data_IF_299869863440
#
_entry.id   IF_299869863440
#
_cell.length_a   1.000
_cell.length_b   1.000
_cell.length_c   1.000
_cell.angle_alpha   90.00
_cell.angle_beta   90.00
_cell.angle_gamma   90.00
#
_symmetry.space_group_name_H-M   'P 1'
#
loop_
_entity.id
_entity.type
_entity.pdbx_description
1 polymer ?
#
# COMPACT_ATOMS: atom_id res chain seq x y z
N UNK A 1 10.07 -9.85 0.68
CA UNK A 1 9.66 -11.00 -0.21
C UNK A 1 10.70 -11.44 -0.80
N UNK A 2 10.67 -12.87 -1.01
CA UNK A 2 11.80 -13.84 -1.58
C UNK A 2 10.87 -14.09 -2.88
N UNK A 3 11.42 -14.24 -3.97
CA UNK A 3 10.52 -14.59 -5.11
C UNK A 3 11.96 -15.47 -6.06
N UNK A 4 11.67 -16.61 -6.41
CA UNK A 4 12.43 -17.55 -6.82
C UNK A 4 12.42 -17.36 -8.26
N UNK A 5 13.38 -16.98 -9.13
CA UNK A 5 13.32 -17.79 -10.95
C UNK A 5 13.58 -18.64 -11.20
N UNK A 6 12.86 -19.48 -12.02
CA UNK A 6 13.05 -20.70 -12.52
C UNK A 6 13.53 -20.99 -13.84
N UNK A 7 13.86 -19.41 -14.49
CA UNK A 7 13.46 -19.28 -16.09
C UNK A 7 14.91 -19.73 -16.21
N UNK A 8 16.09 -19.66 -15.57
CA UNK A 8 17.54 -20.19 -16.21
C UNK A 8 17.92 -21.46 -15.44
N UNK A 9 18.67 -22.11 -15.34
CA UNK A 9 19.11 -23.35 -14.78
C UNK A 9 20.36 -22.53 -13.30
N UNK A 10 20.61 -21.54 -13.18
CA UNK A 10 20.88 -20.88 -12.54
C UNK A 10 19.74 -20.75 -11.04
N UNK A 11 19.92 -20.72 -10.24
CA UNK A 11 19.07 -20.75 -8.70
C UNK A 11 19.39 -19.24 -8.25
N UNK A 12 18.45 -18.31 -9.39
CA UNK A 12 18.53 -17.00 -8.95
C UNK A 12 17.79 -16.39 -7.53
N UNK A 13 17.97 -16.16 -6.33
CA UNK A 13 17.23 -15.68 -5.84
C UNK A 13 16.83 -14.41 -5.59
N UNK A 14 15.97 -13.53 -6.00
CA UNK A 14 15.49 -12.26 -6.49
C UNK A 14 15.06 -12.25 -4.65
N UNK A 15 15.55 -10.98 -3.90
CA UNK A 15 15.11 -10.19 -2.77
C UNK A 15 14.78 -8.95 -2.87
N UNK A 16 13.24 -9.11 -2.88
CA UNK A 16 13.27 -7.76 -2.87
C UNK A 16 13.14 -6.66 -1.38
N UNK A 17 13.67 -5.47 -1.26
CA UNK A 17 13.90 -4.55 -0.31
C UNK A 17 13.32 -3.10 0.05
N UNK A 18 13.07 -3.11 1.12
CA UNK A 18 12.11 -1.69 1.25
C UNK A 18 12.66 -0.49 2.35
N UNK A 19 13.15 0.60 2.42
CA UNK A 19 13.41 1.31 3.60
C UNK A 19 12.42 2.20 4.12
N UNK A 20 12.01 2.32 5.46
CA UNK A 20 11.18 3.21 5.79
C UNK A 20 11.92 4.72 6.71
N UNK A 21 11.67 5.77 6.35
CA UNK A 21 12.37 6.89 6.79
C UNK A 21 12.06 7.07 8.31
N UNK A 22 13.01 6.99 9.14
CA UNK A 22 12.71 6.91 10.51
C UNK A 22 11.87 8.80 10.53
N UNK A 23 11.93 9.60 9.95
CA UNK A 23 11.77 10.59 10.35
C UNK A 23 10.42 10.83 10.01
N UNK A 24 9.89 10.48 9.02
CA UNK A 24 8.68 10.65 8.03
C UNK A 24 7.62 9.47 8.27
N UNK A 25 8.19 8.18 8.69
CA UNK A 25 7.55 7.09 9.06
C UNK A 25 7.17 6.92 7.28
N UNK A 26 7.65 7.51 5.99
CA UNK A 26 7.57 7.36 4.56
C UNK A 26 8.46 6.20 3.81
N UNK A 27 7.69 5.29 2.95
CA UNK A 27 8.69 4.21 2.50
C UNK A 27 9.89 4.92 1.20
N UNK A 28 11.01 4.57 1.24
CA UNK A 28 11.89 4.92 0.68
C UNK A 28 12.52 3.81 -0.18
N UNK A 29 13.31 4.25 -1.09
CA UNK A 29 14.11 3.33 -1.56
C UNK A 29 15.14 2.98 -1.26
N UNK A 30 15.91 1.64 -1.05
CA UNK A 30 16.92 1.35 0.25
C UNK A 30 18.41 1.89 -0.63
N UNK A 31 19.26 2.39 0.28
CA UNK A 31 20.32 2.96 0.18
C UNK A 31 21.07 1.55 -0.57
N UNK A 32 21.94 1.99 -1.70
CA UNK A 32 23.14 0.71 -2.21
C UNK A 32 24.06 0.37 -1.14
N UNK A 33 24.51 1.24 -0.03
CA UNK A 33 25.65 0.76 1.04
C UNK A 33 24.86 -0.44 1.80
N UNK A 34 23.16 -0.12 2.21
CA UNK A 34 22.82 -1.44 2.94
C UNK A 34 22.83 -2.19 2.17
N UNK A 35 21.96 -2.39 0.76
CA UNK A 35 22.02 -3.25 0.17
C UNK A 35 23.52 -4.16 -0.27
N UNK A 36 24.03 -3.55 -0.29
CA UNK A 36 25.87 -4.34 -0.66
C UNK A 36 26.52 -5.00 0.68
N UNK A 37 26.14 -4.22 1.74
CA UNK A 37 26.11 -4.78 2.80
C UNK A 37 25.54 -6.20 3.53
N UNK A 38 23.98 -6.18 3.13
CA UNK A 38 23.14 -7.15 3.37
C UNK A 38 23.48 -8.25 2.50
N UNK A 39 23.89 -7.82 1.25
CA UNK A 39 24.46 -9.25 0.20
C UNK A 39 26.03 -9.74 0.83
N UNK A 40 26.32 -8.61 1.10
CA UNK A 40 27.99 -9.37 1.29
C UNK A 40 27.85 -10.21 3.05
N UNK A 41 26.93 -10.09 3.45
CA UNK A 41 26.23 -11.23 4.64
C UNK A 41 25.39 -12.27 4.42
N UNK A 42 24.53 -11.89 3.25
CA UNK A 42 23.82 -12.79 3.01
C UNK A 42 24.57 -14.01 2.06
N UNK A 43 26.01 -13.69 1.53
CA UNK A 43 26.40 -14.50 0.34
C UNK A 43 27.26 -15.52 1.81
N UNK A 44 27.20 -15.06 2.89
CA UNK A 44 27.86 -16.54 3.64
C UNK A 44 27.01 -17.92 3.98
N UNK A 45 25.94 -17.44 3.80
CA UNK A 45 24.80 -18.67 3.86
C UNK A 45 24.11 -18.87 2.64
N UNK A 46 24.53 -18.41 1.76
CA UNK A 46 23.91 -19.18 0.25
C UNK A 46 24.66 -20.17 -0.07
N UNK A 47 24.24 -21.31 -0.24
CA UNK A 47 25.00 -22.66 -1.23
C UNK A 47 26.00 -22.09 -2.29
N UNK A 48 26.64 -23.02 -2.88
CA UNK A 48 27.63 -22.74 -3.85
C UNK A 48 26.86 -22.13 -5.55
N UNK A 49 25.62 -22.56 -5.83
CA UNK A 49 25.16 -22.75 -7.11
C UNK A 49 24.07 -21.56 -7.07
N UNK A 50 23.89 -21.03 -5.66
CA UNK A 50 22.57 -20.31 -5.92
C UNK A 50 23.46 -18.59 -5.89
N UNK A 51 22.74 -17.69 -6.56
CA UNK A 51 23.09 -16.10 -6.83
C UNK A 51 21.96 -15.43 -6.07
N UNK A 52 22.07 -14.44 -5.15
CA UNK A 52 21.11 -13.10 -4.57
C UNK A 52 21.19 -12.11 -5.04
N UNK A 53 20.15 -11.66 -5.85
CA UNK A 53 19.66 -10.09 -5.86
C UNK A 53 18.70 -9.32 -5.17
N UNK A 54 19.54 -8.42 -4.72
CA UNK A 54 18.92 -7.20 -4.04
C UNK A 54 17.84 -6.22 -4.61
N UNK A 55 17.04 -6.47 -5.11
CA UNK A 55 16.28 -5.40 -5.65
C UNK A 55 15.24 -4.48 -4.85
N UNK A 56 14.98 -3.39 -5.69
CA UNK A 56 14.10 -2.51 -4.72
C UNK A 56 12.59 -2.84 -5.44
N UNK A 57 11.73 -2.89 -3.85
CA UNK A 57 10.29 -3.61 -4.35
C UNK A 57 9.58 -1.74 -4.85
N UNK A 58 8.65 -2.07 -5.42
CA UNK A 58 8.35 -0.85 -6.26
C UNK A 58 6.76 0.04 -5.16
N UNK A 59 7.41 1.28 -4.81
CA UNK A 59 6.21 1.69 -3.83
C UNK A 59 4.97 2.42 -4.95
N UNK A 60 3.66 2.08 -4.70
CA UNK A 60 2.77 2.60 -5.44
C UNK A 60 1.96 3.25 -4.25
N UNK A 61 1.79 4.70 -4.68
CA UNK A 61 1.13 5.38 -3.62
C UNK A 61 -0.34 5.53 -4.44
N UNK A 62 -1.48 6.15 -3.74
CA UNK A 62 -2.85 5.45 -4.00
C UNK A 62 -3.34 6.61 -2.61
N UNK A 63 -4.44 7.03 -3.10
CA UNK A 63 -5.81 8.28 -2.57
C UNK A 63 -6.68 7.03 -2.66
N UNK A 64 -7.72 7.94 -1.22
CA UNK A 64 -8.63 7.35 -1.28
C UNK A 64 -9.96 8.22 -1.25
N UNK A 65 -10.82 8.17 -2.55
CA UNK A 65 -12.26 8.56 -2.61
C UNK A 65 -13.27 7.65 -1.77
N UNK A 66 -14.42 8.38 -1.25
CA UNK A 66 -15.24 7.74 -0.35
C UNK A 66 -16.76 8.56 -0.82
N UNK A 67 -17.96 8.16 -0.42
CA UNK A 67 -18.92 8.58 -0.61
C UNK A 67 -20.36 7.88 0.51
N UNK A 68 -20.38 9.03 1.90
CA UNK A 68 -20.77 7.85 3.05
C UNK A 68 -22.51 8.85 2.95
N UNK A 69 -23.21 8.00 3.37
CA UNK A 69 -24.78 8.61 3.86
C UNK A 69 -24.62 8.55 5.24
N UNK A 70 -24.95 9.94 5.93
CA UNK A 70 -24.96 10.66 7.03
C UNK A 70 -26.52 10.02 7.79
N UNK A 71 -26.43 10.28 8.91
CA UNK A 71 -27.74 10.35 9.72
C UNK A 71 -27.96 11.41 9.51
N UNK A 72 -29.15 12.40 9.79
CA UNK A 72 -30.38 13.14 9.34
C UNK A 72 -29.04 14.34 10.66
N UNK A 73 -29.32 14.05 11.75
CA UNK A 73 -29.10 14.50 13.09
C UNK A 73 -27.64 14.99 13.22
N UNK A 74 -26.60 14.43 12.40
CA UNK A 74 -25.55 14.41 12.68
C UNK A 74 -24.32 15.30 11.95
N UNK A 75 -23.73 16.05 12.64
CA UNK A 75 -22.64 17.23 11.49
C UNK A 75 -21.98 16.64 10.80
N UNK A 76 -22.31 17.01 9.55
CA UNK A 76 -21.27 16.53 7.92
C UNK A 76 -19.61 16.50 8.83
N UNK A 77 -19.33 17.83 8.82
CA UNK A 77 -17.89 18.38 9.23
C UNK A 77 -17.12 17.19 9.93
N UNK A 78 -18.06 17.05 11.00
CA UNK A 78 -17.37 16.42 12.09
C UNK A 78 -17.17 14.82 11.71
N UNK A 79 -18.20 14.54 11.15
CA UNK A 79 -18.60 13.27 10.70
C UNK A 79 -17.38 12.79 9.86
N UNK A 80 -16.79 13.97 8.53
CA UNK A 80 -15.89 13.84 8.02
C UNK A 80 -14.51 13.65 8.52
N UNK A 81 -14.38 14.55 9.38
CA UNK A 81 -12.59 14.33 10.25
C UNK A 81 -13.03 13.33 11.03
N UNK A 82 -14.02 12.53 11.67
CA UNK A 82 -13.89 11.23 12.21
C UNK A 82 -13.82 10.11 11.51
N UNK A 83 -14.61 10.12 10.07
CA UNK A 83 -14.06 9.02 8.96
C UNK A 83 -12.79 9.05 8.46
N UNK A 84 -12.14 10.42 8.19
CA UNK A 84 -10.83 10.82 7.76
C UNK A 84 -10.08 10.17 8.87
N UNK A 85 -9.84 10.48 10.26
CA UNK A 85 -9.29 9.98 11.23
C UNK A 85 -9.58 8.46 11.46
N UNK A 86 -10.65 7.85 11.24
CA UNK A 86 -10.36 6.35 11.20
C UNK A 86 -9.76 5.76 9.88
N UNK A 87 -9.59 6.24 8.57
CA UNK A 87 -8.91 5.87 7.72
C UNK A 87 -7.65 5.70 8.03
N UNK A 88 -7.23 7.00 8.08
CA UNK A 88 -6.05 7.62 8.88
C UNK A 88 -5.38 6.64 9.28
N UNK A 89 -6.44 5.88 10.32
CA UNK A 89 -5.75 5.15 11.46
C UNK A 89 -5.61 3.92 10.97
N UNK A 90 -6.29 3.51 9.89
CA UNK A 90 -6.27 2.12 9.41
C UNK A 90 -5.07 1.60 8.26
N UNK A 91 -4.64 2.76 7.97
CA UNK A 91 -4.01 2.88 7.12
C UNK A 91 -2.51 3.37 7.46
N UNK A 92 -2.14 3.62 9.02
CA UNK A 92 -1.17 3.83 9.46
C UNK A 92 0.35 2.66 9.55
N UNK A 93 -0.48 1.27 9.67
CA UNK A 93 0.04 0.38 9.55
C UNK A 93 1.12 0.07 8.10
N UNK A 94 2.11 -0.02 8.42
CA UNK A 94 2.78 -0.23 6.94
C UNK A 94 2.46 -1.76 6.80
N UNK A 95 2.13 -1.47 4.97
CA UNK A 95 1.74 -2.97 4.52
C UNK A 95 3.16 -4.06 4.42
N UNK A 96 2.69 -5.00 4.18
CA UNK A 96 4.34 -5.89 3.70
C UNK A 96 4.06 -5.80 1.89
N UNK A 97 5.24 -6.37 1.20
CA UNK A 97 5.33 -6.30 0.13
C UNK A 97 4.70 -7.51 -0.50
N UNK A 98 3.87 -7.27 -1.64
CA UNK A 98 2.89 -7.92 -2.44
C UNK A 98 1.16 -8.71 -1.03
N UNK A 99 1.09 -7.59 0.29
CA UNK A 99 -0.13 -7.53 0.83
C UNK A 99 -1.42 -6.83 -0.22
N UNK A 100 -2.11 -7.50 -0.20
CA UNK A 100 -3.69 -6.85 -1.39
C UNK A 100 -4.22 -5.40 -0.41
N UNK A 101 -4.97 -4.73 -1.24
CA UNK A 101 -5.77 -3.90 -0.19
C UNK A 101 -7.01 -4.26 -0.47
N UNK A 102 -8.02 -4.58 0.55
CA UNK A 102 -8.70 -5.35 1.08
C UNK A 102 -10.27 -3.68 0.86
N UNK A 103 -11.20 -3.78 -0.25
CA UNK A 103 -12.16 -2.58 0.04
C UNK A 103 -12.89 -3.05 1.08
N UNK A 104 -13.57 -4.38 0.90
CA UNK A 104 -13.98 -4.58 2.15
C UNK A 104 -13.89 -4.27 3.35
N UNK A 105 -12.70 -4.15 3.64
CA UNK A 105 -12.07 -3.50 4.52
C UNK A 105 -12.38 -2.06 5.53
N UNK A 106 -12.24 -1.22 3.72
CA UNK A 106 -12.48 -0.03 3.76
C UNK A 106 -13.57 0.44 4.23
N UNK A 107 -14.70 -0.22 3.83
CA UNK A 107 -16.18 -0.02 3.81
C UNK A 107 -16.82 -0.58 5.45
N UNK A 108 -15.78 -1.33 6.02
CA UNK A 108 -16.26 -1.56 7.48
C UNK A 108 -15.52 -0.58 8.24
N UNK A 109 -14.56 -0.18 8.07
CA UNK A 109 -13.85 1.32 8.50
C UNK A 109 -14.68 2.54 8.70
N UNK A 110 -14.94 2.64 7.62
CA UNK A 110 -15.95 3.82 7.39
C UNK A 110 -17.59 3.19 8.16
N UNK A 111 -18.00 1.77 7.72
CA UNK A 111 -19.37 1.89 9.13
C UNK A 111 -19.32 1.67 9.99
N UNK A 112 -18.18 1.64 11.04
CA UNK A 112 -17.97 1.59 11.94
C UNK A 112 -17.85 2.97 12.95
N UNK A 113 -17.66 3.84 11.86
CA UNK A 113 -17.60 5.30 12.50
C UNK A 113 -19.70 5.77 12.74
N UNK A 114 -19.26 6.20 14.40
CA UNK A 114 -20.86 6.47 14.69
C UNK A 114 -21.38 7.65 13.88
N UNK A 115 -22.33 7.64 13.77
CA UNK A 115 -23.45 8.75 12.43
C UNK A 115 -23.10 8.43 11.01
N UNK A 116 -22.37 7.33 10.64
CA UNK A 116 -22.53 6.81 9.24
C UNK A 116 -23.59 5.87 9.00
N UNK A 117 -24.50 5.97 7.92
CA UNK A 117 -25.57 4.55 7.97
C UNK A 117 -24.98 4.15 7.08
N UNK A 118 -24.56 4.87 5.74
CA UNK A 118 -23.86 3.40 4.77
C UNK A 118 -23.34 4.01 3.60
N UNK A 119 -21.91 3.19 3.60
CA UNK A 119 -21.26 3.63 2.37
C UNK A 119 -21.23 3.50 1.09
N UNK A 120 -21.91 4.01 0.56
CA UNK A 120 -22.41 4.37 -0.99
C UNK A 120 -21.07 3.85 -2.26
N UNK A 121 -20.11 4.57 -2.07
CA UNK A 121 -19.27 3.96 -3.67
C UNK A 121 -17.30 4.56 -2.54
N UNK A 122 -16.55 3.32 -2.98
CA UNK A 122 -15.17 3.69 -2.48
C UNK A 122 -14.54 3.26 -3.96
N UNK A 123 -13.50 4.66 -3.89
CA UNK A 123 -12.86 4.26 -5.07
C UNK A 123 -11.16 4.36 -4.41
N UNK A 124 -10.28 3.59 -5.05
CA UNK A 124 -8.80 4.21 -4.99
C UNK A 124 -8.56 4.33 -6.44
N UNK A 125 -7.67 5.47 -6.34
CA UNK A 125 -7.03 6.24 -6.93
C UNK A 125 -5.56 6.66 -7.03
N UNK A 126 -5.14 6.08 -8.39
CA UNK A 126 -2.81 5.84 -8.14
C UNK A 126 -2.81 7.57 -8.24
N UNK A 127 -2.04 7.40 -7.19
CA UNK A 127 -0.76 8.85 -6.93
C UNK A 127 0.53 8.73 -7.35
N UNK A 128 0.70 9.19 -8.69
CA UNK A 128 2.23 9.17 -9.56
C UNK A 128 2.69 10.24 -9.95
N UNK A 129 4.31 10.40 -9.61
CA UNK A 129 4.97 11.72 -10.11
C UNK A 129 4.92 13.11 -8.85
N UNK A 130 5.37 14.11 -8.94
CA UNK A 130 5.97 15.16 -7.93
C UNK A 130 6.48 14.57 -6.76
N UNK A 131 5.67 15.11 -5.70
CA UNK A 131 5.76 14.44 -4.39
C UNK A 131 5.62 12.41 -4.46
N UNK A 132 5.15 11.94 -5.37
CA UNK A 132 4.88 10.36 -5.10
C UNK A 132 5.86 9.68 -5.54
N UNK A 133 5.65 8.55 -5.73
CA UNK A 133 6.90 7.27 -6.13
C UNK A 133 6.19 7.74 -7.80
N UNK A 134 7.29 7.53 -8.90
CA UNK A 134 7.20 7.40 -10.30
C UNK A 134 6.40 5.91 -10.58
N UNK A 135 5.77 5.30 -10.11
CA UNK A 135 5.48 3.96 -10.32
C UNK A 135 3.88 4.29 -10.10
N UNK A 136 3.21 3.97 -11.79
CA UNK A 136 1.90 4.28 -12.02
C UNK A 136 1.56 2.45 -11.74
N UNK A 137 0.08 2.69 -11.00
CA UNK A 137 -0.43 1.44 -10.95
C UNK A 137 -1.78 1.47 -11.09
N UNK A 138 -2.47 0.22 -12.67
CA UNK A 138 -4.08 0.24 -12.87
C UNK A 138 -5.15 -0.28 -11.83
N UNK A 139 -5.48 0.33 -10.65
CA UNK A 139 -6.39 0.03 -10.33
C UNK A 139 -7.47 -0.84 -10.74
N UNK A 140 -8.10 -0.81 -11.86
CA UNK A 140 -9.04 -1.38 -12.05
C UNK A 140 -8.76 -2.58 -12.84
N UNK A 141 -7.61 -2.31 -12.80
CA UNK A 141 -7.08 -4.19 -14.03
C UNK A 141 -6.51 -5.13 -12.77
N UNK A 142 -6.38 -4.29 -11.64
CA UNK A 142 -6.28 -4.93 -10.84
C UNK A 142 -7.01 -5.42 -9.42
N UNK A 143 -8.31 -5.30 -9.67
CA UNK A 143 -9.29 -5.26 -8.89
C UNK A 143 -10.21 -7.19 -9.07
N UNK A 144 -9.93 -7.40 -8.20
CA UNK A 144 -10.39 -8.98 -8.40
C UNK A 144 -11.94 -8.96 -9.41
N UNK A 145 -12.26 -9.91 -9.37
CA UNK A 145 -13.42 -9.88 -10.45
C UNK A 145 -15.41 -9.92 -9.10
N UNK A 146 -14.66 -10.15 -8.03
CA UNK A 146 -16.12 -9.87 -7.11
C UNK A 146 -15.55 -8.33 -6.04
N UNK A 147 -15.07 -7.58 -6.73
CA UNK A 147 -15.00 -5.83 -6.65
C UNK A 147 -14.04 -5.85 -5.25
N UNK A 148 -13.97 -6.79 -4.24
CA UNK A 148 -13.74 -6.73 -3.12
C UNK A 148 -12.38 -6.20 -2.53
N UNK A 149 -11.30 -6.79 -3.35
CA UNK A 149 -10.09 -6.80 -2.71
C UNK A 149 -9.11 -6.35 -4.55
N UNK A 150 -8.08 -5.48 -4.14
CA UNK A 150 -7.05 -5.34 -5.29
C UNK A 150 -5.53 -6.05 -4.94
N UNK A 151 -5.51 -6.75 -5.71
CA UNK A 151 -4.51 -7.41 -6.04
C UNK A 151 -3.14 -6.84 -5.91
N UNK A 152 -1.76 -7.40 -5.26
CA UNK A 152 -0.85 -6.91 -5.23
C UNK A 152 0.23 -7.74 -6.09
N UNK A 153 0.93 -6.94 -6.86
CA UNK A 153 1.90 -7.96 -7.63
C UNK A 153 3.19 -8.48 -6.52
N UNK A 154 3.85 -9.82 -5.86
CA UNK A 154 4.86 -10.01 -5.27
C UNK A 154 5.88 -8.83 -4.90
N UNK A 155 5.76 -8.17 -5.91
CA UNK A 155 7.48 -6.74 -6.06
C UNK A 155 6.71 -5.63 -5.24
N UNK A 156 5.45 -5.07 -5.28
CA UNK A 156 5.02 -3.76 -5.11
C UNK A 156 4.08 -3.96 -3.80
N UNK A 157 4.39 -2.68 -2.64
CA UNK A 157 3.92 -2.30 -1.67
C UNK A 157 3.13 -1.33 -1.98
N UNK A 158 1.69 -1.27 -1.19
CA UNK A 158 1.03 0.02 -1.62
C UNK A 158 1.18 0.83 0.07
N UNK A 159 1.20 2.57 -0.59
CA UNK A 159 1.47 3.43 0.81
C UNK A 159 0.31 4.63 0.17
N UNK A 160 -0.04 4.58 1.24
CA UNK A 160 -1.16 5.84 1.47
C UNK A 160 -0.23 7.17 2.23
N UNK A 161 0.68 7.67 1.30
CA UNK A 161 1.37 8.41 1.29
C UNK A 161 1.24 10.11 1.98
N UNK A 162 -0.07 10.94 1.81
CA UNK A 162 -0.29 12.00 2.72
C UNK A 162 -1.44 11.69 3.07
N UNK A 163 -2.13 11.29 4.00
CA UNK A 163 -3.46 11.19 4.11
C UNK A 163 -4.23 11.99 4.65
N UNK A 164 -4.02 13.34 5.07
CA UNK A 164 -5.08 14.74 4.76
C UNK A 164 -5.19 15.19 2.89
N UNK A 165 -4.48 14.84 2.50
CA UNK A 165 -4.84 15.03 0.45
C UNK A 165 -5.18 14.05 -0.21
N UNK A 166 -4.79 12.66 0.57
CA UNK A 166 -5.66 11.55 -0.70
C UNK A 166 -6.58 10.84 0.41
N UNK A 167 -7.19 11.46 0.83
CA UNK A 167 -8.40 10.65 1.57
C UNK A 167 -9.13 12.02 1.15
N UNK A 168 -10.24 11.66 0.27
CA UNK A 168 -10.99 12.59 -0.36
C UNK A 168 -12.46 11.80 -0.04
N UNK A 169 -13.21 12.60 1.49
CA UNK A 169 -14.63 11.89 1.52
C UNK A 169 -15.79 12.84 1.07
N UNK A 170 -16.88 12.43 0.62
CA UNK A 170 -18.31 13.16 0.39
C UNK A 170 -19.10 13.02 1.51
N UNK A 171 -20.12 13.12 2.14
CA UNK A 171 -21.29 13.06 3.07
C UNK A 171 -22.41 13.53 2.26
N UNK A 172 -23.46 13.01 2.01
CA UNK A 172 -24.69 13.29 1.49
C UNK A 172 -25.53 12.92 2.74
#
# INVERSE_FOLDING_TARGET
TVIRDFTEFKRNLNLYVISEDTATGKLVTTNSLIKTNLKTWLSQYKMINDTIDLLDAFIVNFGVNYVALADYESNRFTLLKNANSALTAHFARVKDIGEPIYISDIYKVLNDVPGIIDVTDVELVNKSGGLYSETSYSFKDALAADGRMIHASPTIIFELKYPNVDIKGSIK
#
